data_IF_999509747524
#
_entry.id   IF_999509747524
#
_cell.length_a   1.000
_cell.length_b   1.000
_cell.length_c   1.000
_cell.angle_alpha   90.00
_cell.angle_beta   90.00
_cell.angle_gamma   90.00
#
_symmetry.space_group_name_H-M   'P 1'
#
loop_
_entity.id
_entity.type
_entity.pdbx_description
1 polymer ?
#
# COMPACT_ATOMS: atom_id res chain seq x y z
N UNK A 1 -9.07 18.62 -21.05
CA UNK A 1 -8.09 18.36 -21.82
C UNK A 1 -8.41 16.96 -21.62
N UNK A 2 -8.16 16.51 -22.83
CA UNK A 2 -8.15 14.76 -23.06
C UNK A 2 -6.66 14.27 -23.11
N UNK A 3 -6.73 13.27 -22.27
CA UNK A 3 -5.46 12.33 -22.42
C UNK A 3 -5.42 11.44 -23.49
N UNK A 4 -5.17 11.31 -24.45
CA UNK A 4 -4.86 10.04 -25.49
C UNK A 4 -3.61 9.02 -25.30
N UNK A 5 -3.62 7.61 -24.69
CA UNK A 5 -2.71 6.83 -24.78
C UNK A 5 -2.85 5.80 -25.85
N UNK A 6 -1.31 5.53 -25.95
CA UNK A 6 -1.28 4.66 -27.31
C UNK A 6 -0.30 3.48 -26.55
N UNK A 7 -0.89 2.02 -26.84
CA UNK A 7 0.16 1.23 -25.92
C UNK A 7 1.02 1.06 -27.52
N UNK A 8 2.54 0.95 -26.97
CA UNK A 8 2.86 0.16 -28.40
C UNK A 8 3.14 -0.98 -27.58
N UNK A 9 3.60 -2.16 -28.74
CA UNK A 9 4.29 -3.38 -28.59
C UNK A 9 3.76 -4.38 -27.38
N UNK A 10 1.89 -4.17 -27.35
CA UNK A 10 0.81 -5.38 -26.87
C UNK A 10 1.23 -6.68 -27.69
N UNK A 11 1.38 -7.53 -26.76
CA UNK A 11 1.29 -8.97 -26.99
C UNK A 11 -0.25 -8.84 -27.38
N UNK A 12 -0.21 -9.61 -28.92
CA UNK A 12 -1.43 -9.60 -29.18
C UNK A 12 -2.13 -10.98 -28.37
N UNK A 13 -1.49 -11.77 -27.55
CA UNK A 13 -2.53 -12.77 -26.85
C UNK A 13 -3.32 -11.79 -25.34
N UNK A 14 -2.20 -11.19 -25.13
CA UNK A 14 -2.78 -10.11 -23.72
C UNK A 14 -3.91 -9.55 -24.28
N UNK A 15 -3.62 -8.80 -25.59
CA UNK A 15 -4.77 -7.97 -26.34
C UNK A 15 -6.17 -8.47 -26.29
N UNK A 16 -6.02 -10.02 -26.89
CA UNK A 16 -7.59 -10.70 -26.77
C UNK A 16 -7.97 -11.17 -25.64
N UNK A 17 -7.16 -11.08 -24.86
CA UNK A 17 -7.65 -11.76 -23.33
C UNK A 17 -8.30 -10.65 -23.04
N UNK A 18 -7.77 -9.35 -22.98
CA UNK A 18 -8.21 -7.85 -22.09
C UNK A 18 -9.55 -7.63 -22.94
N UNK A 19 -9.66 -7.97 -24.19
CA UNK A 19 -11.20 -7.69 -25.20
C UNK A 19 -11.93 -9.03 -24.44
N UNK A 20 -11.31 -9.88 -24.32
CA UNK A 20 -12.49 -10.95 -23.81
C UNK A 20 -12.94 -10.53 -21.87
N UNK A 21 -12.33 -10.22 -21.37
CA UNK A 21 -12.59 -9.61 -20.10
C UNK A 21 -13.79 -8.69 -20.28
N UNK A 22 -12.93 -7.43 -21.14
CA UNK A 22 -14.27 -6.56 -21.56
C UNK A 22 -15.53 -6.45 -22.10
N UNK A 23 -15.74 -7.64 -22.95
CA UNK A 23 -16.98 -7.81 -23.32
C UNK A 23 -17.62 -8.65 -22.30
N UNK A 24 -16.63 -9.80 -21.50
CA UNK A 24 -17.78 -10.76 -20.26
C UNK A 24 -18.22 -9.30 -19.49
N UNK A 25 -17.61 -8.11 -18.96
CA UNK A 25 -18.25 -7.10 -18.26
C UNK A 25 -19.25 -6.25 -19.14
N UNK A 26 -19.69 -6.64 -20.06
CA UNK A 26 -20.07 -5.66 -20.84
C UNK A 26 -19.94 -4.21 -21.24
N UNK A 27 -18.20 -4.13 -20.96
CA UNK A 27 -18.13 -3.03 -21.76
C UNK A 27 -17.18 -2.56 -22.87
N UNK A 28 -17.09 -1.51 -23.25
CA UNK A 28 -16.39 -1.26 -24.53
C UNK A 28 -14.76 -2.08 -23.86
N UNK A 29 -13.87 -1.57 -24.64
CA UNK A 29 -12.34 -2.19 -24.47
C UNK A 29 -11.51 -1.14 -23.79
N UNK A 30 -11.60 0.60 -24.44
CA UNK A 30 -11.09 1.30 -24.17
C UNK A 30 -11.50 1.85 -22.62
N UNK A 31 -12.85 2.10 -22.48
CA UNK A 31 -13.42 1.97 -20.80
C UNK A 31 -12.61 0.87 -20.12
N UNK A 32 -12.40 -0.17 -20.47
CA UNK A 32 -12.22 -1.56 -19.43
C UNK A 32 -10.66 -1.02 -19.35
N UNK A 33 -10.39 -0.71 -20.68
CA UNK A 33 -8.75 0.41 -20.20
C UNK A 33 -8.33 0.79 -19.26
N UNK A 34 -9.36 1.80 -19.25
CA UNK A 34 -9.29 3.18 -18.28
C UNK A 34 -9.64 2.48 -17.03
N UNK A 35 -10.57 2.04 -16.59
CA UNK A 35 -10.91 1.91 -15.19
C UNK A 35 -9.64 0.77 -14.49
N UNK A 36 -9.19 0.16 -15.62
CA UNK A 36 -7.96 -0.98 -14.95
C UNK A 36 -6.75 -0.20 -15.17
N UNK A 37 -6.47 0.81 -15.75
CA UNK A 37 -4.99 1.81 -15.59
C UNK A 37 -5.66 2.82 -14.44
N UNK A 38 -6.53 3.06 -13.85
CA UNK A 38 -6.51 3.87 -12.62
C UNK A 38 -6.32 2.51 -11.32
N UNK A 39 -6.76 1.72 -11.96
CA UNK A 39 -6.69 0.91 -10.62
C UNK A 39 -5.29 0.61 -10.56
N UNK A 40 -4.21 0.50 -11.15
CA UNK A 40 -3.31 -0.14 -11.88
C UNK A 40 -2.27 1.54 -10.84
N UNK A 41 -2.51 2.20 -11.36
CA UNK A 41 -2.25 4.03 -10.77
C UNK A 41 -2.56 3.83 -9.08
N UNK A 42 -3.68 3.87 -8.49
CA UNK A 42 -4.54 3.82 -6.92
C UNK A 42 -3.21 2.97 -6.57
N UNK A 43 -3.23 1.74 -7.15
CA UNK A 43 -2.23 0.38 -6.24
C UNK A 43 -0.76 0.47 -6.31
N UNK A 44 -0.29 1.53 -7.58
CA UNK A 44 0.74 1.94 -7.52
C UNK A 44 1.24 3.58 -6.91
N UNK A 45 0.24 3.98 -6.40
CA UNK A 45 0.24 5.05 -5.35
C UNK A 45 0.50 4.67 -4.15
N UNK A 46 -0.37 3.68 -3.80
CA UNK A 46 -0.66 3.24 -2.23
C UNK A 46 1.01 2.76 -2.19
N UNK A 47 1.49 1.76 -2.91
CA UNK A 47 2.51 0.99 -2.80
C UNK A 47 3.66 1.53 -2.65
N UNK A 48 3.76 3.16 -3.27
CA UNK A 48 4.86 4.18 -3.19
C UNK A 48 4.66 4.96 -2.06
N UNK A 49 3.76 5.17 -1.46
CA UNK A 49 3.56 5.76 0.11
C UNK A 49 3.85 4.97 1.22
N UNK A 50 3.40 3.65 1.20
CA UNK A 50 3.96 2.49 1.87
C UNK A 50 5.27 2.14 1.96
N UNK A 51 6.34 2.03 1.00
CA UNK A 51 7.86 2.19 0.77
C UNK A 51 8.21 3.87 1.56
N UNK A 52 7.82 4.59 1.17
CA UNK A 52 7.79 6.56 1.82
C UNK A 52 7.87 6.15 3.68
N UNK A 53 6.58 5.90 4.07
CA UNK A 53 6.23 5.56 5.00
C UNK A 53 7.17 4.55 5.96
N UNK A 54 7.33 2.98 5.77
CA UNK A 54 8.50 2.25 5.75
C UNK A 54 9.99 2.67 6.13
N UNK A 55 9.78 3.43 5.06
CA UNK A 55 11.62 4.27 4.93
C UNK A 55 11.60 5.15 6.09
N UNK A 56 11.14 6.05 5.91
CA UNK A 56 10.87 7.23 6.79
C UNK A 56 10.73 6.80 8.51
N UNK A 57 9.81 5.49 9.01
CA UNK A 57 10.09 4.41 10.15
C UNK A 57 10.75 3.87 10.55
N UNK A 58 12.04 3.60 9.40
CA UNK A 58 12.85 2.66 9.42
C UNK A 58 13.89 3.62 10.42
N UNK A 59 14.16 5.27 9.11
CA UNK A 59 15.33 5.90 9.31
C UNK A 59 14.85 6.71 10.84
N UNK A 60 13.58 6.52 11.12
CA UNK A 60 12.90 7.50 12.83
C UNK A 60 13.19 6.23 13.93
N UNK A 61 13.05 4.83 13.45
CA UNK A 61 13.51 3.70 14.58
C UNK A 61 15.22 3.62 14.60
N UNK A 62 16.21 3.89 13.53
CA UNK A 62 17.55 3.68 13.74
C UNK A 62 18.04 5.05 14.26
N UNK A 63 17.85 6.04 13.89
CA UNK A 63 17.71 7.25 14.85
C UNK A 63 17.37 7.42 16.31
N UNK A 64 15.91 7.17 16.55
CA UNK A 64 15.45 6.56 17.85
C UNK A 64 16.54 5.35 18.44
N UNK A 65 16.87 4.20 17.79
CA UNK A 65 17.77 3.35 18.59
C UNK A 65 18.95 3.70 18.85
N UNK A 66 20.16 4.29 18.25
CA UNK A 66 20.87 5.08 18.58
C UNK A 66 20.97 6.18 19.76
N UNK A 67 19.38 6.72 19.73
CA UNK A 67 19.33 7.52 21.03
C UNK A 67 19.01 6.79 22.64
N UNK A 68 18.13 5.54 21.93
CA UNK A 68 17.90 4.94 23.33
C UNK A 68 18.92 3.77 23.78
N UNK A 69 20.00 3.63 22.86
CA UNK A 69 21.10 2.96 23.41
C UNK A 69 21.66 3.38 24.58
N UNK A 70 21.75 5.07 24.52
CA UNK A 70 22.07 5.70 25.33
C UNK A 70 21.27 5.99 26.90
N UNK A 71 19.82 5.84 26.89
CA UNK A 71 19.36 6.63 27.48
C UNK A 71 18.00 5.56 27.95
N UNK A 72 17.57 4.19 27.83
CA UNK A 72 16.69 2.98 28.09
C UNK A 72 16.75 2.15 29.35
N UNK A 73 16.33 2.08 30.25
CA UNK A 73 16.66 1.20 31.27
C UNK A 73 15.70 0.21 30.47
N UNK A 74 16.68 -0.77 30.28
CA UNK A 74 15.59 -2.33 30.20
C UNK A 74 13.99 -2.34 30.85
N UNK A 75 13.26 -2.15 30.02
CA UNK A 75 11.98 -2.35 30.65
C UNK A 75 11.67 -3.72 30.34
N UNK A 76 11.72 -4.51 31.17
CA UNK A 76 11.22 -5.80 31.30
C UNK A 76 9.98 -5.95 31.32
N UNK A 77 9.20 -5.40 30.98
CA UNK A 77 7.92 -5.50 30.77
C UNK A 77 7.11 -6.87 30.54
N UNK A 78 6.52 -7.62 31.20
CA UNK A 78 5.98 -8.55 30.41
C UNK A 78 4.89 -8.83 29.82
N UNK A 79 4.82 -9.48 29.08
CA UNK A 79 3.67 -9.27 27.75
C UNK A 79 2.30 -9.34 28.91
N UNK A 80 1.94 -9.85 29.76
CA UNK A 80 1.10 -9.51 30.46
C UNK A 80 0.45 -8.12 31.36
N UNK A 81 1.11 -7.24 31.24
CA UNK A 81 1.30 -5.87 32.14
C UNK A 81 0.83 -5.22 30.33
N UNK A 82 1.33 -5.45 29.29
CA UNK A 82 1.21 -4.74 28.07
C UNK A 82 -0.29 -5.20 28.01
N UNK A 83 -0.94 -6.45 27.95
CA UNK A 83 -2.21 -6.85 27.59
C UNK A 83 -2.84 -5.95 28.52
N UNK A 84 -3.02 -5.83 29.78
CA UNK A 84 -3.85 -5.57 30.78
C UNK A 84 -3.78 -4.04 30.59
N UNK A 85 -2.83 -3.25 30.15
CA UNK A 85 -2.87 -1.68 29.86
C UNK A 85 -4.02 -1.32 28.57
N UNK A 86 -3.66 -2.23 27.49
CA UNK A 86 -4.37 -1.86 26.68
C UNK A 86 -5.58 -2.47 26.54
N UNK A 87 -6.44 -3.25 27.85
CA UNK A 87 -7.35 -3.21 28.35
C UNK A 87 -8.19 -2.01 29.10
N UNK A 88 -7.77 -1.43 29.75
CA UNK A 88 -8.14 -0.89 30.86
C UNK A 88 -7.88 1.00 30.04
N UNK A 89 -7.03 0.92 29.05
CA UNK A 89 -7.14 2.14 28.16
C UNK A 89 -9.06 1.67 27.40
N UNK A 90 -9.43 0.66 27.02
CA UNK A 90 -10.28 0.48 26.01
C UNK A 90 -11.27 0.56 26.76
N UNK A 91 -11.18 0.27 28.32
CA UNK A 91 -12.82 0.16 28.84
C UNK A 91 -12.77 1.76 29.61
N UNK A 92 -11.92 3.03 29.54
CA UNK A 92 -12.26 4.20 29.54
C UNK A 92 -12.28 5.18 28.61
N UNK A 93 -12.74 4.51 27.17
CA UNK A 93 -13.31 5.12 26.20
C UNK A 93 -15.14 5.14 25.86
#
# INVERSE_FOLDING_TARGET
>A
MGVTVQVRDLDPAVNDRLKGAAAAKGLSYSEYLRRELTRIAEKLRIEERWREVTAAHRLQAEGQAITAVFDRPRLDIPMDEVVQGIREDRDSR
#
